data_IF_290937671457
#
_entry.id   IF_290937671457
#
_cell.length_a   1.000
_cell.length_b   1.000
_cell.length_c   1.000
_cell.angle_alpha   90.00
_cell.angle_beta   90.00
_cell.angle_gamma   90.00
#
_symmetry.space_group_name_H-M   'P 1'
#
loop_
_entity.id
_entity.type
_entity.pdbx_description
1 polymer ?
#
# COMPACT_ATOMS: atom_id res chain seq x y z
N UNK A 1 -20.93 10.70 -6.80
CA UNK A 1 -20.65 9.75 -5.46
C UNK A 1 -19.05 10.43 -4.75
N UNK A 2 -19.15 10.24 -3.25
CA UNK A 2 -17.74 10.91 -2.58
C UNK A 2 -16.65 10.71 -3.08
N UNK A 3 -16.00 9.50 -3.19
CA UNK A 3 -15.00 9.06 -3.88
C UNK A 3 -14.76 9.53 -5.55
N UNK A 4 -15.47 10.06 -5.89
CA UNK A 4 -15.59 10.22 -7.66
C UNK A 4 -14.39 10.95 -8.01
N UNK A 5 -13.34 11.14 -8.80
CA UNK A 5 -11.97 11.61 -8.72
C UNK A 5 -10.88 12.11 -8.19
N UNK A 6 -11.10 10.86 -6.59
CA UNK A 6 -10.27 10.84 -5.88
C UNK A 6 -8.82 9.95 -6.42
N UNK A 7 -7.74 10.48 -6.71
CA UNK A 7 -6.47 9.99 -7.17
C UNK A 7 -5.78 9.12 -6.27
N UNK A 8 -5.75 8.07 -6.11
CA UNK A 8 -4.77 6.66 -5.35
C UNK A 8 -3.98 6.51 -6.40
N UNK A 9 -2.73 6.37 -5.32
CA UNK A 9 -1.77 5.62 -5.58
C UNK A 9 -1.19 4.30 -4.69
N UNK A 10 -1.97 3.11 -5.13
CA UNK A 10 -1.60 1.61 -4.69
C UNK A 10 0.00 1.26 -4.86
N UNK A 11 -0.05 0.55 -3.60
CA UNK A 11 1.52 0.18 -3.75
C UNK A 11 1.53 -1.56 -3.97
N UNK A 12 2.18 -2.05 -3.78
CA UNK A 12 2.35 -3.90 -4.07
C UNK A 12 1.64 -4.33 -4.95
N UNK A 13 2.01 -4.10 -6.78
CA UNK A 13 1.24 -4.03 -7.87
C UNK A 13 1.36 -5.80 -8.05
N UNK A 14 2.19 -6.06 -7.49
CA UNK A 14 2.69 -8.27 -7.94
C UNK A 14 1.67 -9.00 -7.38
N UNK A 15 0.89 -8.42 -6.37
CA UNK A 15 -0.22 -9.35 -5.35
C UNK A 15 -1.78 -9.13 -6.46
N UNK A 16 -2.43 -10.42 -6.01
CA UNK A 16 -3.50 -10.48 -6.51
C UNK A 16 -4.40 -9.76 -5.36
N UNK A 17 -4.23 -9.63 -4.21
CA UNK A 17 -5.33 -8.96 -3.43
C UNK A 17 -5.04 -7.45 -3.84
N UNK A 18 -3.72 -6.91 -4.45
CA UNK A 18 -3.94 -5.39 -4.63
C UNK A 18 -4.47 -5.02 -5.82
N UNK A 19 -4.86 -6.55 -6.81
CA UNK A 19 -5.55 -5.63 -7.71
C UNK A 19 -6.92 -6.26 -7.19
N UNK A 20 -7.30 -6.82 -6.44
CA UNK A 20 -8.89 -7.21 -5.70
C UNK A 20 -8.77 -5.43 -5.16
N UNK A 21 -8.26 -4.91 -4.82
CA UNK A 21 -8.09 -3.45 -3.95
C UNK A 21 -8.79 -2.43 -4.88
N UNK A 22 -7.63 -2.36 -6.31
CA UNK A 22 -7.81 -2.16 -7.51
C UNK A 22 -9.62 -2.17 -7.94
N UNK A 23 -10.07 -3.29 -7.87
CA UNK A 23 -11.35 -3.41 -8.29
C UNK A 23 -12.11 -2.96 -7.44
N UNK A 24 -12.01 -2.86 -6.35
CA UNK A 24 -12.79 -1.99 -5.29
C UNK A 24 -13.15 -0.33 -5.39
N UNK A 25 -11.57 0.14 -5.64
CA UNK A 25 -11.77 1.71 -5.94
C UNK A 25 -12.27 2.13 -7.19
N UNK A 26 -12.22 1.53 -8.05
CA UNK A 26 -12.21 1.69 -9.21
C UNK A 26 -14.03 1.88 -9.65
N UNK A 27 -14.38 0.64 -8.88
CA UNK A 27 -16.29 0.38 -8.41
C UNK A 27 -16.41 2.06 -7.86
N UNK A 28 -16.12 2.22 -6.76
CA UNK A 28 -16.09 3.43 -5.97
C UNK A 28 -16.17 5.27 -7.15
N UNK A 29 -15.39 4.88 -8.20
CA UNK A 29 -14.82 5.80 -8.87
C UNK A 29 -13.62 6.85 -8.59
N UNK A 30 -12.94 6.10 -8.38
CA UNK A 30 -11.57 6.63 -7.64
C UNK A 30 -10.36 6.38 -9.17
N UNK A 31 -9.74 7.36 -9.56
CA UNK A 31 -8.61 7.75 -10.27
C UNK A 31 -7.40 6.78 -9.62
N UNK A 32 -7.66 5.65 -10.17
CA UNK A 32 -6.10 4.71 -9.83
C UNK A 32 -4.98 4.05 -10.25
N UNK A 33 -3.78 4.64 -9.99
CA UNK A 33 -2.12 4.06 -10.49
C UNK A 33 -2.07 3.18 -9.46
N UNK A 34 -1.28 2.47 -10.19
CA UNK A 34 -0.44 1.28 -9.56
C UNK A 34 0.76 1.43 -9.83
N UNK A 35 2.05 1.38 -8.58
CA UNK A 35 3.86 1.39 -8.30
C UNK A 35 3.44 -0.26 -8.72
N UNK A 36 4.18 -0.66 -9.83
CA UNK A 36 4.65 -1.33 -9.90
C UNK A 36 6.29 -1.96 -10.38
N UNK A 37 6.89 -2.74 -10.26
CA UNK A 37 8.50 -2.94 -10.36
C UNK A 37 8.65 -3.47 -11.51
N UNK A 38 8.05 -4.48 -11.82
CA UNK A 38 7.95 -5.66 -12.94
C UNK A 38 6.54 -5.64 -13.95
N UNK A 39 6.81 -5.75 -15.32
CA UNK A 39 6.20 -5.64 -15.92
C UNK A 39 5.44 -7.40 -15.86
N UNK A 40 5.90 -8.11 -15.05
CA UNK A 40 5.50 -9.21 -14.53
C UNK A 40 4.51 -8.93 -13.38
N UNK A 41 4.15 -7.83 -12.89
CA UNK A 41 3.41 -8.09 -11.51
C UNK A 41 1.79 -7.84 -12.23
N UNK A 42 0.52 -8.40 -11.41
CA UNK A 42 -0.30 -8.72 -11.71
C UNK A 42 -0.76 -7.29 -12.24
N UNK A 43 -1.01 -6.38 -11.32
CA UNK A 43 -1.69 -5.07 -11.52
C UNK A 43 -1.20 -4.57 -12.89
N UNK A 44 0.19 -4.96 -13.31
CA UNK A 44 0.69 -4.54 -14.32
C UNK A 44 0.17 -5.06 -16.09
N UNK A 45 -0.39 -6.47 -16.08
CA UNK A 45 -0.68 -6.73 -16.93
C UNK A 45 -2.12 -6.43 -16.85
N UNK A 46 -3.24 -6.11 -15.80
CA UNK A 46 -4.65 -5.83 -15.66
C UNK A 46 -5.29 -4.13 -16.77
N UNK A 47 -5.67 -4.07 -16.67
CA UNK A 47 -6.83 -2.99 -17.56
C UNK A 47 -7.40 -2.15 -16.66
N UNK A 48 -7.14 -2.43 -15.25
CA UNK A 48 -8.37 -2.25 -14.52
C UNK A 48 -7.63 -0.62 -13.67
N UNK A 49 -6.15 -0.89 -13.65
CA UNK A 49 -5.85 0.53 -13.56
C UNK A 49 -6.01 1.72 -14.38
N UNK A 50 -6.05 2.97 -14.06
CA UNK A 50 -5.99 3.93 -14.98
C UNK A 50 -4.79 4.08 -15.58
N UNK A 51 -3.58 4.56 -14.97
CA UNK A 51 -2.24 4.38 -15.02
C UNK A 51 -1.27 3.35 -14.05
N UNK A 52 0.19 3.06 -14.73
CA UNK A 52 0.84 2.49 -14.36
C UNK A 52 1.87 3.00 -14.55
N UNK A 53 3.04 2.94 -13.11
CA UNK A 53 4.35 3.43 -13.30
C UNK A 53 5.39 2.17 -12.87
N UNK A 54 5.89 2.16 -13.81
CA UNK A 54 7.17 1.01 -13.46
C UNK A 54 8.40 1.32 -12.94
N UNK A 55 8.74 1.56 -11.97
CA UNK A 55 9.78 1.90 -10.90
C UNK A 55 10.34 0.79 -10.07
N UNK A 56 11.36 -0.10 -11.21
CA UNK A 56 12.13 -1.50 -10.22
C UNK A 56 12.36 -1.08 -9.52
N UNK A 57 13.44 0.02 -8.87
CA UNK A 57 13.99 0.94 -8.21
C UNK A 57 12.96 0.65 -6.49
N UNK A 58 11.71 0.59 -6.67
CA UNK A 58 10.73 0.81 -5.46
C UNK A 58 10.34 -0.46 -4.61
N UNK A 59 11.92 -0.81 -4.21
CA UNK A 59 11.98 -2.04 -3.35
C UNK A 59 11.54 -1.84 -2.09
N UNK A 60 11.03 -2.50 -1.65
CA UNK A 60 10.14 -1.98 -0.10
C UNK A 60 11.44 -2.62 0.69
N UNK A 61 11.99 -3.60 0.28
CA UNK A 61 13.85 -3.86 1.22
C UNK A 61 14.76 -2.98 0.89
N UNK A 62 14.51 -1.68 0.32
CA UNK A 62 15.43 -0.98 -0.27
C UNK A 62 15.23 0.12 0.65
N UNK A 63 16.94 0.55 0.85
CA UNK A 63 17.12 1.93 1.59
C UNK A 63 16.13 3.85 0.60
N UNK A 64 16.51 3.33 -0.70
CA UNK A 64 15.84 3.75 -1.49
C UNK A 64 14.07 4.23 -1.75
N UNK A 65 13.27 3.05 -0.86
CA UNK A 65 12.11 3.15 -0.93
C UNK A 65 11.70 4.44 -0.65
N UNK A 66 11.71 4.58 0.29
CA UNK A 66 11.05 6.19 0.74
C UNK A 66 11.36 7.36 0.52
N UNK A 67 12.79 7.38 -0.10
CA UNK A 67 13.31 8.91 -1.01
C UNK A 67 11.86 8.64 -2.48
N UNK A 68 12.11 7.39 -3.03
CA UNK A 68 11.81 7.51 -4.27
C UNK A 68 10.42 7.70 -4.23
N UNK A 69 9.32 6.84 -2.95
CA UNK A 69 7.60 7.31 -3.12
C UNK A 69 7.80 8.38 -2.33
N UNK A 70 8.29 9.11 -1.56
CA UNK A 70 8.09 10.88 -1.29
C UNK A 70 8.42 11.62 -2.60
N UNK A 71 9.52 11.56 -3.43
CA UNK A 71 9.55 11.94 -4.84
C UNK A 71 8.42 12.24 -6.05
N UNK A 72 7.63 10.56 -5.67
CA UNK A 72 6.35 10.33 -6.35
C UNK A 72 5.31 11.38 -5.83
N UNK A 73 5.06 10.96 -4.93
CA UNK A 73 3.62 12.00 -4.00
C UNK A 73 4.09 13.38 -3.99
N UNK A 74 5.19 13.88 -4.07
CA UNK A 74 5.41 15.18 -4.06
C UNK A 74 5.15 15.94 -5.37
N UNK A 75 4.93 15.15 -6.01
CA UNK A 75 4.09 15.69 -7.64
C UNK A 75 3.06 15.96 -6.89
N UNK A 76 2.04 16.42 -6.35
CA UNK A 76 0.92 16.61 -6.41
C UNK A 76 -0.09 15.75 -7.19
N UNK A 77 0.64 14.80 -7.71
CA UNK A 77 -0.68 14.10 -8.52
C UNK A 77 -1.66 13.12 -7.59
N UNK A 78 -1.33 12.82 -6.99
CA UNK A 78 -2.19 12.42 -5.94
C UNK A 78 -2.56 12.58 -4.77
N UNK A 79 -3.72 11.96 -4.12
CA UNK A 79 -4.72 12.47 -3.05
C UNK A 79 -4.24 11.76 -1.87
N UNK A 80 -4.63 10.14 -2.46
CA UNK A 80 -4.24 9.22 -1.17
C UNK A 80 -3.08 8.30 -1.91
N UNK A 81 -2.16 7.82 -0.91
CA UNK A 81 -1.12 6.57 -0.64
C UNK A 81 -1.88 5.02 0.20
N UNK A 82 -2.06 4.45 -1.04
CA UNK A 82 -2.41 2.67 -0.24
C UNK A 82 -1.53 1.59 -0.34
N UNK A 83 -0.48 1.67 0.78
CA UNK A 83 -0.42 0.09 0.99
C UNK A 83 -0.79 -0.92 1.40
N UNK A 84 -0.36 -2.24 0.02
CA UNK A 84 -1.43 -3.04 0.47
C UNK A 84 -0.67 -3.84 1.32
N UNK A 85 0.28 -4.31 1.07
CA UNK A 85 1.26 -5.73 1.51
C UNK A 85 2.36 -4.91 2.67
N UNK A 86 2.40 -6.51 3.88
CA UNK A 86 3.31 -5.55 5.29
C UNK A 86 4.78 -5.03 4.67
N UNK A 87 5.02 -5.68 4.25
CA UNK A 87 7.08 -4.79 3.35
C UNK A 87 6.33 -3.88 3.15
N UNK A 88 5.30 -2.84 2.57
CA UNK A 88 5.57 -1.40 2.36
C UNK A 88 4.62 -0.77 3.21
N UNK A 89 3.54 -1.26 3.96
CA UNK A 89 2.97 -0.50 5.21
C UNK A 89 3.84 -0.17 6.72
N UNK A 90 4.82 -1.27 6.85
CA UNK A 90 5.66 -0.89 7.68
C UNK A 90 7.11 0.38 7.55
N UNK A 91 7.18 0.47 6.12
CA UNK A 91 8.39 1.46 5.86
C UNK A 91 7.54 2.92 6.03
N UNK A 92 6.20 3.24 5.62
CA UNK A 92 5.55 3.79 5.23
C UNK A 92 5.00 4.54 6.13
N UNK A 93 4.16 3.64 6.98
CA UNK A 93 4.02 4.08 8.51
C UNK A 93 5.07 4.81 9.27
N UNK A 94 6.15 4.16 9.06
CA UNK A 94 7.54 4.72 10.05
C UNK A 94 7.61 6.59 9.54
N UNK A 95 7.36 6.75 8.13
CA UNK A 95 7.76 7.88 7.89
C UNK A 95 6.33 8.80 7.78
N UNK A 96 5.27 8.26 8.10
CA UNK A 96 3.76 8.67 8.11
C UNK A 96 3.51 10.79 7.90
N UNK A 97 4.31 11.11 8.85
CA UNK A 97 4.05 12.18 9.26
C UNK A 97 4.81 13.36 7.86
N UNK A 98 6.35 12.75 7.29
CA UNK A 98 6.38 13.20 6.20
C UNK A 98 5.59 12.88 4.38
N UNK A 99 5.08 11.76 4.50
CA UNK A 99 3.67 11.87 3.80
C UNK A 99 2.67 12.31 3.62
N UNK A 100 2.08 12.63 4.83
CA UNK A 100 1.29 13.11 5.08
C UNK A 100 1.12 14.66 4.85
N UNK A 101 2.10 15.45 4.59
CA UNK A 101 2.52 16.71 3.88
C UNK A 101 1.91 16.23 2.57
N UNK A 102 2.15 15.56 1.63
CA UNK A 102 1.74 15.62 0.11
C UNK A 102 -0.06 14.79 0.44
N UNK A 103 0.40 13.28 0.57
CA UNK A 103 -0.84 12.52 0.41
C UNK A 103 -1.50 11.96 1.95
N UNK A 104 -2.78 11.42 2.00
CA UNK A 104 -3.33 10.64 2.71
C UNK A 104 -3.21 9.51 2.92
N UNK A 105 -2.71 8.69 3.91
CA UNK A 105 -2.31 7.07 4.17
C UNK A 105 -3.97 6.57 4.57
N UNK A 106 -3.80 5.75 3.34
CA UNK A 106 -5.14 4.91 3.64
C UNK A 106 -4.73 3.36 3.86
N UNK A 107 -4.25 3.42 5.14
CA UNK A 107 -3.61 1.91 5.99
C UNK A 107 -4.00 2.72 7.37
N UNK A 108 -4.07 1.71 8.43
CA UNK A 108 -3.96 2.14 9.84
C UNK A 108 -2.58 3.11 10.40
N UNK A 109 -2.76 3.72 11.22
CA UNK A 109 -1.95 4.56 11.94
C UNK A 109 -0.99 3.73 12.62
N UNK A 110 0.63 4.04 12.23
CA UNK A 110 1.49 3.17 13.13
C UNK A 110 1.60 2.53 14.60
N UNK A 111 0.98 3.49 15.22
CA UNK A 111 0.70 2.70 16.74
C UNK A 111 -0.12 1.66 16.84
N UNK A 112 -1.42 1.81 15.90
CA UNK A 112 -2.35 0.73 15.73
C UNK A 112 -2.25 -0.38 14.85
N UNK A 113 -1.37 -0.30 13.86
CA UNK A 113 -0.25 -1.39 13.43
C UNK A 113 0.44 -2.05 14.16
N UNK A 114 0.85 -1.52 15.08
CA UNK A 114 1.98 -2.24 15.75
C UNK A 114 1.53 -2.92 16.77
N UNK A 115 0.38 -2.51 17.46
CA UNK A 115 -0.71 -3.47 17.73
C UNK A 115 -1.17 -4.67 17.62
N UNK A 116 -1.47 -4.37 16.71
CA UNK A 116 -2.24 -5.92 15.62
C UNK A 116 -0.96 -6.52 15.25
N UNK A 117 0.23 -6.28 14.86
CA UNK A 117 1.33 -6.93 15.11
C UNK A 117 1.90 -7.55 16.13
N UNK A 118 1.63 -7.00 17.33
CA UNK A 118 2.11 -7.66 18.61
C UNK A 118 1.03 -8.83 19.12
N UNK A 119 -0.15 -8.25 18.98
CA UNK A 119 -1.67 -9.55 18.91
C UNK A 119 -1.06 -10.41 18.05
N UNK A 120 -0.87 -10.25 17.08
CA UNK A 120 -0.61 -11.31 16.19
C UNK A 120 0.32 -12.72 16.84
N UNK A 121 1.55 -12.00 17.27
CA UNK A 121 2.86 -12.28 17.58
C UNK A 121 2.57 -13.42 18.55
N UNK A 122 1.68 -12.64 19.63
CA UNK A 122 1.46 -12.70 21.19
C UNK A 122 -0.26 -14.56 20.37
N UNK A 123 -0.62 -14.26 19.51
CA UNK A 123 -1.66 -15.21 19.11
C UNK A 123 -0.31 -16.36 18.90
N UNK A 124 0.53 -16.34 17.57
CA UNK A 124 1.68 -17.36 17.24
C UNK A 124 2.42 -17.96 18.49
N UNK A 125 2.77 -17.28 19.03
CA UNK A 125 3.52 -18.03 20.35
C UNK A 125 2.69 -19.25 21.30
N UNK A 126 1.28 -18.35 21.51
CA UNK A 126 0.85 -19.30 22.41
C UNK A 126 0.10 -20.27 21.31
N UNK A 127 -0.19 -20.44 20.55
CA UNK A 127 -0.99 -21.38 19.10
C UNK A 127 0.64 -22.84 19.24
N UNK A 128 1.91 -21.96 19.17
CA UNK A 128 3.27 -22.67 19.25
C UNK A 128 3.55 -23.57 20.46
N UNK A 129 2.78 -22.72 21.72
CA UNK A 129 2.77 -23.43 23.08
C UNK A 129 1.17 -24.59 23.08
N UNK A 130 0.41 -24.88 22.19
CA UNK A 130 -0.19 -26.30 22.64
C UNK A 130 -2.03 -25.21 23.04
N UNK A 131 -2.07 -23.87 22.95
CA UNK A 131 -2.94 -23.11 23.35
C UNK A 131 -4.04 -23.09 22.28
N UNK A 132 -5.37 -23.32 22.47
CA UNK A 132 -6.55 -22.79 20.98
C UNK A 132 -7.13 -21.73 21.13
N UNK A 133 -7.08 -21.12 20.24
CA UNK A 133 -8.08 -19.62 20.35
C UNK A 133 -9.21 -20.01 19.44
N UNK A 134 -9.99 -19.75 19.87
CA UNK A 134 -11.49 -19.51 18.84
C UNK A 134 -11.59 -18.46 18.45
#
# INVERSE_FOLDING_TARGET
>A
MEFAGIRVLVLDAAGKQTLAMVRGLKEIGCHVTVLCRSRLDVCYASRLPDRKLLVPEADPRSEEYIPELLRIVSSGEYDVLMPVGELSTNPVTKHEEEFRNYVRLACAPRAAYLNAYDKQRTFDLAAQGGFQFL
#
